data_IF_192758530304
#
_entry.id   IF_192758530304
#
_cell.length_a   1.000
_cell.length_b   1.000
_cell.length_c   1.000
_cell.angle_alpha   90.00
_cell.angle_beta   90.00
_cell.angle_gamma   90.00
#
_symmetry.space_group_name_H-M   'P 1'
#
loop_
_entity.id
_entity.type
_entity.pdbx_description
1 polymer ?
#
# COMPACT_ATOMS: atom_id res chain seq x y z
N UNK A 1 -10.94 -5.08 4.94
CA UNK A 1 -9.90 -5.70 5.90
C UNK A 1 -8.66 -4.70 6.33
N UNK A 2 -8.79 -4.78 7.44
CA UNK A 2 -7.04 -4.07 8.66
C UNK A 2 -5.73 -4.83 8.75
N UNK A 3 -5.88 -5.64 8.05
CA UNK A 3 -4.15 -6.42 8.06
C UNK A 3 -4.26 -7.36 9.19
N UNK A 4 -5.45 -7.59 10.27
CA UNK A 4 -5.36 -8.45 10.89
C UNK A 4 -5.31 -10.41 10.54
N UNK A 5 -4.27 -11.14 11.22
CA UNK A 5 -4.46 -12.34 10.68
C UNK A 5 -4.75 -13.24 11.58
N UNK A 6 -6.34 -13.46 12.07
CA UNK A 6 -6.06 -14.71 13.20
C UNK A 6 -5.98 -15.92 13.18
N UNK A 7 -5.05 -15.93 12.25
CA UNK A 7 -4.31 -18.08 11.98
C UNK A 7 -3.30 -18.04 12.11
N UNK A 8 -2.63 -16.49 11.97
CA UNK A 8 -0.94 -16.13 12.30
C UNK A 8 -0.71 -16.36 13.79
N UNK A 9 -0.05 -16.62 14.60
CA UNK A 9 0.01 -17.14 15.53
C UNK A 9 1.40 -16.86 16.53
N UNK A 10 2.37 -16.38 15.44
CA UNK A 10 3.69 -15.96 15.86
C UNK A 10 4.09 -14.50 15.89
N UNK A 11 3.09 -13.65 16.05
CA UNK A 11 3.30 -12.25 16.43
C UNK A 11 4.66 -11.59 16.49
N UNK A 12 5.26 -10.86 15.70
CA UNK A 12 6.72 -9.85 15.81
C UNK A 12 7.81 -11.27 15.49
N UNK A 13 7.60 -12.82 15.51
CA UNK A 13 8.45 -13.27 15.22
C UNK A 13 8.80 -14.76 14.18
N UNK A 14 7.66 -14.32 12.89
CA UNK A 14 6.88 -15.19 12.40
C UNK A 14 8.20 -15.28 11.05
N UNK A 15 8.79 -16.28 10.24
CA UNK A 15 9.52 -16.36 9.07
C UNK A 15 8.80 -17.37 7.96
N UNK A 16 7.77 -16.37 8.25
CA UNK A 16 6.75 -17.78 7.46
C UNK A 16 6.20 -17.29 5.85
N UNK A 17 6.46 -17.80 4.76
CA UNK A 17 5.72 -17.51 3.48
C UNK A 17 5.62 -16.35 2.76
N UNK A 18 4.64 -16.03 3.89
CA UNK A 18 3.64 -14.90 3.47
C UNK A 18 4.45 -13.54 3.42
N UNK A 19 5.80 -13.91 4.74
CA UNK A 19 6.31 -12.12 4.86
C UNK A 19 7.24 -11.60 3.82
N UNK A 20 7.47 -12.50 3.09
CA UNK A 20 7.70 -12.34 1.69
C UNK A 20 7.02 -10.81 1.33
N UNK A 21 5.77 -11.03 1.60
CA UNK A 21 4.69 -9.80 0.59
C UNK A 21 4.40 -8.89 1.77
N UNK A 22 4.47 -9.34 3.28
CA UNK A 22 3.97 -8.81 3.88
C UNK A 22 5.25 -8.46 5.33
N UNK A 23 5.16 -7.04 5.98
CA UNK A 23 5.43 -6.94 7.07
C UNK A 23 4.31 -6.60 8.58
N UNK A 24 5.26 -7.33 9.46
CA UNK A 24 4.30 -7.24 10.76
C UNK A 24 4.56 -5.97 11.31
N UNK A 25 3.81 -5.72 11.89
CA UNK A 25 4.04 -4.67 12.81
C UNK A 25 3.62 -5.20 14.61
N UNK A 26 4.60 -4.29 15.40
CA UNK A 26 4.47 -4.99 16.49
C UNK A 26 3.17 -5.38 16.97
N UNK A 27 1.95 -4.92 16.48
CA UNK A 27 0.81 -4.87 16.90
C UNK A 27 -0.24 -6.04 15.90
N UNK A 28 0.81 -7.21 15.56
CA UNK A 28 -0.14 -8.25 14.89
C UNK A 28 0.01 -7.39 13.47
N UNK A 29 -0.19 -6.31 12.99
CA UNK A 29 -0.89 -5.76 11.57
C UNK A 29 -0.25 -6.37 10.79
N UNK A 30 -0.71 -6.96 9.75
CA UNK A 30 0.54 -7.03 8.55
C UNK A 30 0.14 -6.44 7.55
N UNK A 31 1.35 -5.19 7.01
CA UNK A 31 1.44 -4.49 6.18
C UNK A 31 1.74 -4.74 4.56
N UNK A 32 0.80 -4.76 3.48
CA UNK A 32 1.55 -5.18 2.19
C UNK A 32 2.97 -4.32 1.88
N UNK A 33 4.05 -5.19 1.54
CA UNK A 33 5.34 -4.41 0.93
C UNK A 33 5.05 -4.17 -0.67
N UNK A 34 3.86 -2.88 -0.52
CA UNK A 34 3.83 -2.77 -2.12
C UNK A 34 3.79 -1.22 -2.14
N UNK A 35 4.14 -0.37 -2.78
CA UNK A 35 4.19 1.28 -3.25
C UNK A 35 2.59 1.09 -4.19
N UNK A 36 2.14 2.17 -4.35
CA UNK A 36 1.17 2.76 -5.06
C UNK A 36 1.40 3.99 -5.55
N UNK A 37 1.32 4.52 -6.67
CA UNK A 37 1.91 6.09 -7.29
C UNK A 37 1.02 6.40 -8.51
N UNK A 38 0.63 7.38 -8.46
CA UNK A 38 0.05 8.23 -9.52
C UNK A 38 -0.01 9.13 -9.56
N UNK A 39 0.24 9.88 -10.92
CA UNK A 39 0.35 11.32 -11.27
C UNK A 39 -1.10 12.66 -10.58
N UNK A 40 -2.28 11.87 -10.86
CA UNK A 40 -3.20 12.56 -9.97
C UNK A 40 -3.35 12.27 -8.94
N UNK A 41 -4.88 12.45 -8.01
CA UNK A 41 -5.24 11.53 -6.42
C UNK A 41 -6.09 10.77 -6.89
N UNK A 42 -7.14 10.93 -8.30
CA UNK A 42 -7.91 10.09 -7.96
C UNK A 42 -8.38 8.64 -7.53
N UNK A 43 -7.07 7.73 -8.41
CA UNK A 43 -7.31 6.13 -7.92
C UNK A 43 -6.80 6.31 -6.43
N UNK A 44 -5.80 6.40 -6.45
CA UNK A 44 -4.81 6.85 -4.83
C UNK A 44 -6.01 7.18 -3.83
N UNK A 45 -6.62 7.85 -4.07
CA UNK A 45 -7.63 8.55 -3.05
C UNK A 45 -9.29 7.20 -2.52
N UNK A 46 -9.40 7.05 -3.83
CA UNK A 46 -9.81 5.61 -3.63
C UNK A 46 -9.76 4.45 -3.13
N UNK A 47 -8.33 4.05 -3.07
CA UNK A 47 -7.61 3.29 -2.25
C UNK A 47 -7.44 3.89 -0.60
N UNK A 48 -7.33 5.03 -0.46
CA UNK A 48 -7.31 5.70 0.88
C UNK A 48 -8.35 5.48 1.97
N UNK A 49 -9.98 5.59 0.72
CA UNK A 49 -11.06 5.22 1.50
C UNK A 49 -11.90 4.17 1.65
N UNK A 50 -11.35 3.19 0.66
CA UNK A 50 -11.99 2.01 0.52
C UNK A 50 -11.86 0.90 1.22
N UNK A 51 -12.10 -0.34 1.34
CA UNK A 51 -12.49 -1.22 1.93
C UNK A 51 -11.32 -1.70 2.50
N UNK A 52 -10.01 -1.36 2.38
CA UNK A 52 -8.80 -1.83 2.25
C UNK A 52 -8.06 -0.55 2.51
N UNK A 53 -8.82 0.30 3.31
CA UNK A 53 -7.87 1.70 3.58
C UNK A 53 -7.19 1.80 4.91
N UNK A 54 -7.27 1.09 5.83
CA UNK A 54 -6.70 0.41 7.07
C UNK A 54 -5.38 -0.27 6.87
N UNK A 55 -5.13 -1.31 5.55
CA UNK A 55 -4.44 -2.30 5.09
C UNK A 55 -2.55 -1.99 4.93
N UNK A 56 -2.48 -0.86 3.46
CA UNK A 56 -1.68 -0.54 3.67
C UNK A 56 -0.93 0.96 4.40
N UNK A 57 0.52 1.14 4.38
CA UNK A 57 1.09 2.27 5.07
C UNK A 57 0.52 3.60 4.02
N UNK A 58 0.02 4.94 5.18
CA UNK A 58 -0.45 5.73 4.00
C UNK A 58 0.76 6.39 3.23
N UNK A 59 1.76 6.92 3.93
CA UNK A 59 3.12 6.72 3.10
C UNK A 59 3.36 6.68 1.44
N UNK A 60 3.05 5.06 1.47
CA UNK A 60 3.36 4.27 0.74
C UNK A 60 2.04 4.41 -0.68
N UNK A 61 1.17 5.25 -0.55
CA UNK A 61 -0.03 5.88 -1.40
C UNK A 61 0.83 7.05 -1.75
N UNK A 62 1.42 7.26 -3.29
CA UNK A 62 1.12 8.32 -3.33
C UNK A 62 1.08 9.16 -4.42
N UNK A 63 0.89 10.25 -5.04
CA UNK A 63 -0.27 10.87 -5.56
C UNK A 63 -0.04 12.33 -5.75
N UNK A 64 0.65 12.59 -7.49
CA UNK A 64 0.86 13.98 -7.88
C UNK A 64 -0.48 14.86 -7.73
N UNK A 65 -0.43 15.84 -8.50
CA UNK A 65 -1.61 16.84 -8.67
C UNK A 65 -2.04 16.81 -9.72
N UNK A 66 -1.46 16.43 -10.95
CA UNK A 66 -1.55 16.65 -12.59
C UNK A 66 -1.50 15.33 -13.26
N UNK A 67 -1.87 14.77 -13.88
CA UNK A 67 -2.00 13.79 -14.82
C UNK A 67 -0.76 13.65 -15.79
N UNK A 68 -0.32 12.29 -16.22
CA UNK A 68 0.55 12.36 -17.72
C UNK A 68 -0.60 13.12 -19.28
N UNK A 69 -1.53 12.97 -18.99
CA UNK A 69 -2.58 13.52 -19.61
C UNK A 69 -2.35 12.73 -21.48
N UNK A 70 -2.30 11.10 -20.86
CA UNK A 70 -1.56 10.22 -22.09
C UNK A 70 -0.70 10.55 -22.79
N UNK A 71 0.32 11.60 -22.39
CA UNK A 71 1.84 11.92 -23.33
C UNK A 71 2.78 11.21 -22.32
N UNK A 72 3.46 10.27 -22.84
CA UNK A 72 5.03 9.54 -22.17
C UNK A 72 5.66 10.51 -21.87
N UNK A 73 5.97 11.98 -22.68
CA UNK A 73 7.18 12.82 -22.24
C UNK A 73 6.55 13.58 -20.97
N UNK A 74 5.20 13.22 -20.67
CA UNK A 74 4.79 14.37 -19.35
C UNK A 74 5.10 13.22 -18.43
N UNK A 75 5.11 12.03 -18.47
CA UNK A 75 5.05 10.72 -17.40
C UNK A 75 7.03 10.93 -16.87
N UNK A 76 7.85 10.46 -17.84
CA UNK A 76 9.03 10.29 -17.89
C UNK A 76 10.21 11.49 -17.77
N UNK A 77 9.98 12.64 -18.53
CA UNK A 77 10.58 13.65 -18.18
C UNK A 77 10.18 14.93 -17.52
N UNK A 78 9.00 15.29 -17.30
CA UNK A 78 8.56 16.43 -16.56
C UNK A 78 7.68 16.08 -15.31
#
# INVERSE_FOLDING_TARGET
PDGQMPSDTTVGGGDDAFNTFFSETGAGKHVPRAIFVDLEPTVIDEVRTGTYRQLFHPEQLISGKEDAANNFARGHYT
#
